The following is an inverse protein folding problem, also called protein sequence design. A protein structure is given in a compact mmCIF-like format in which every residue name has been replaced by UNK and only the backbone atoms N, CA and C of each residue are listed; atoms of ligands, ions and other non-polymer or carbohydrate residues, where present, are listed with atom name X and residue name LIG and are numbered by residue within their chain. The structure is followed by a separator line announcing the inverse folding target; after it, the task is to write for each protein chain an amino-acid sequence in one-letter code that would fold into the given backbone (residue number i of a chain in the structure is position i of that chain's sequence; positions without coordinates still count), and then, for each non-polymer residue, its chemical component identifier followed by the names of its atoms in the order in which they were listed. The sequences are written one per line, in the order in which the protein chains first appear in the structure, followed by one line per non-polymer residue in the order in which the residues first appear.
data_IF_709467213797
#
_entry.id   IF_709467213797
#
_cell.length_a   1.000
_cell.length_b   1.000
_cell.length_c   1.000
_cell.angle_alpha   90.00
_cell.angle_beta   90.00
_cell.angle_gamma   90.00
#
_symmetry.space_group_name_H-M   'P 1'
#
loop_
_entity.id
_entity.type
_entity.pdbx_description
1 polymer ?
#
# COMPACT_ATOMS: atom_id res chain seq x y z
N UNK A 1 5.32 -14.20 13.99
CA UNK A 1 6.04 -13.93 13.22
C UNK A 1 4.84 -13.51 12.36
N UNK A 2 4.06 -12.68 11.76
CA UNK A 2 3.58 -12.28 11.11
C UNK A 2 4.06 -11.31 9.65
N UNK A 3 5.34 -11.88 9.21
CA UNK A 3 5.91 -11.26 7.68
C UNK A 3 4.13 -11.10 7.17
N UNK A 4 4.34 -9.95 6.53
CA UNK A 4 3.83 -9.42 5.55
C UNK A 4 3.71 -9.72 4.40
N UNK A 5 2.43 -10.94 4.19
CA UNK A 5 2.41 -11.86 3.12
C UNK A 5 2.36 -10.90 1.99
N UNK A 6 2.94 -11.45 0.87
CA UNK A 6 2.71 -10.35 -0.52
C UNK A 6 1.33 -10.14 -1.22
N UNK A 7 0.67 -11.44 -0.69
CA UNK A 7 -0.68 -11.24 -0.88
C UNK A 7 -1.87 -10.54 -0.06
N UNK A 8 -1.22 -10.24 1.21
CA UNK A 8 -2.12 -9.26 1.82
C UNK A 8 -1.95 -7.97 1.62
N UNK A 9 -3.37 -7.10 1.48
CA UNK A 9 -3.66 -5.79 1.54
C UNK A 9 -2.65 -4.54 2.23
N UNK A 10 -1.76 -4.12 1.19
CA UNK A 10 -0.95 -2.96 2.41
C UNK A 10 -1.77 -1.59 2.58
N UNK A 11 -3.04 -1.61 1.92
CA UNK A 11 -4.25 -0.44 2.38
C UNK A 11 -5.36 -0.97 2.94
N UNK A 12 -5.97 -0.94 3.60
CA UNK A 12 -7.42 -0.95 3.42
C UNK A 12 -8.13 0.51 3.86
N UNK A 13 -9.65 0.05 3.31
CA UNK A 13 -10.77 1.04 3.26
C UNK A 13 -11.24 0.95 4.58
N UNK A 14 -11.60 2.44 5.17
CA UNK A 14 -11.68 2.60 6.04
C UNK A 14 -13.06 4.09 6.07
N UNK A 15 -13.80 4.01 7.20
CA UNK A 15 -15.41 4.82 7.05
C UNK A 15 -16.72 4.03 6.34
N UNK A 16 -17.46 4.89 6.49
CA UNK A 16 -18.76 4.69 6.01
C UNK A 16 -18.53 4.41 4.31
N UNK A 17 -18.87 3.47 3.72
CA UNK A 17 -18.83 3.29 2.20
C UNK A 17 -17.39 2.77 1.73
N UNK A 18 -16.50 2.90 2.51
CA UNK A 18 -15.10 2.87 1.91
C UNK A 18 -14.56 3.97 1.53
N UNK A 19 -14.90 4.98 1.85
CA UNK A 19 -14.61 6.17 1.81
C UNK A 19 -13.11 6.89 1.25
N UNK A 20 -12.47 6.31 2.77
CA UNK A 20 -10.89 6.63 2.82
C UNK A 20 -10.51 5.14 2.64
N UNK A 21 -9.12 5.42 2.41
CA UNK A 21 -7.65 4.67 2.39
C UNK A 21 -7.25 4.46 3.42
N UNK A 22 -6.52 3.68 4.40
CA UNK A 22 -5.86 3.50 5.37
C UNK A 22 -4.59 2.91 5.00
N UNK A 23 -3.51 2.95 5.04
CA UNK A 23 -2.51 2.53 5.28
C UNK A 23 -2.16 1.35 6.34
N UNK A 24 -2.38 0.16 5.99
CA UNK A 24 -2.40 -1.13 7.05
C UNK A 24 -0.75 -1.10 7.81
N UNK A 25 0.33 -0.63 7.06
CA UNK A 25 1.55 -0.91 7.63
C UNK A 25 1.40 0.07 8.96
N UNK A 26 1.40 1.53 8.56
CA UNK A 26 2.11 2.77 9.21
C UNK A 26 0.48 3.43 10.12
N UNK A 27 -0.68 3.00 9.65
CA UNK A 27 -1.70 3.53 10.01
C UNK A 27 -2.04 4.74 9.51
N UNK A 28 -1.71 5.06 8.28
CA UNK A 28 -1.85 6.49 7.70
C UNK A 28 -3.03 6.89 7.43
N UNK A 29 -3.71 7.78 7.28
CA UNK A 29 -5.38 7.74 6.19
C UNK A 29 -5.03 8.86 5.39
N UNK A 30 -4.97 9.99 5.65
CA UNK A 30 -4.57 11.16 5.45
C UNK A 30 -2.88 11.51 4.02
N UNK A 31 -2.19 10.57 4.72
CA UNK A 31 -0.91 10.56 3.82
C UNK A 31 -0.53 9.50 3.05
N UNK A 32 -1.91 9.37 2.02
CA UNK A 32 -2.09 8.06 1.07
C UNK A 32 -2.86 9.00 0.09
N UNK A 33 -1.40 8.67 -1.10
CA UNK A 33 -2.24 9.35 -2.44
C UNK A 33 -2.18 7.62 -3.24
N UNK A 34 -4.06 8.29 -3.98
CA UNK A 34 -4.14 7.40 -4.66
C UNK A 34 -4.08 8.00 -6.20
N UNK A 35 -3.46 7.53 -7.59
CA UNK A 35 -2.92 7.88 -8.78
C UNK A 35 -4.05 7.01 -9.44
N UNK A 36 -4.68 6.93 -10.16
CA UNK A 36 -5.35 6.76 -11.50
C UNK A 36 -4.38 7.23 -13.14
N UNK A 37 -3.80 6.08 -13.65
CA UNK A 37 -2.75 6.33 -14.67
C UNK A 37 -3.11 5.44 -15.70
N UNK A 38 -3.14 5.64 -17.22
CA UNK A 38 -2.98 5.26 -18.29
C UNK A 38 -2.49 3.42 -18.24
N UNK A 39 -3.26 3.18 -18.19
CA UNK A 39 -2.52 1.33 -18.07
C UNK A 39 -1.47 1.41 -19.56
N UNK A 40 0.15 1.29 -18.46
CA UNK A 40 1.27 1.38 -19.27
C UNK A 40 1.12 0.19 -19.89
N UNK A 41 0.65 -1.13 -20.22
CA UNK A 41 0.41 -1.89 -20.84
C UNK A 41 -0.66 -1.94 -22.25
N UNK A 42 -1.12 -0.64 -22.34
CA UNK A 42 -1.77 0.35 -23.78
C UNK A 42 -2.75 -0.58 -23.94
N UNK A 43 -3.52 -1.37 -22.67
CA UNK A 43 -5.49 -0.77 -22.51
C UNK A 43 -5.96 -1.05 -20.89
N UNK A 44 -6.70 -0.47 -20.15
CA UNK A 44 -7.18 -0.17 -19.11
C UNK A 44 -6.65 1.35 -18.23
N UNK A 45 -7.19 0.84 -17.36
CA UNK A 45 -7.01 2.30 -16.49
C UNK A 45 -5.70 1.33 -14.99
N UNK A 46 -4.17 1.88 -14.83
CA UNK A 46 -3.77 1.46 -13.80
C UNK A 46 -3.96 2.10 -12.55
N UNK A 47 -4.72 1.43 -11.41
CA UNK A 47 -4.68 2.32 -10.00
C UNK A 47 -3.59 2.05 -9.56
N UNK A 48 -2.81 3.40 -8.29
CA UNK A 48 -1.84 2.78 -7.73
C UNK A 48 -2.33 3.57 -6.35
N UNK A 49 -2.15 2.99 -5.26
CA UNK A 49 -2.13 3.74 -4.04
C UNK A 49 -0.78 3.82 -3.53
N UNK A 50 -0.51 4.70 -2.59
CA UNK A 50 1.09 4.99 -2.55
C UNK A 50 1.29 5.88 -0.85
N UNK A 51 1.43 5.29 0.44
CA UNK A 51 1.66 5.89 1.62
C UNK A 51 3.24 6.98 1.24
N UNK A 52 2.54 8.17 1.45
CA UNK A 52 3.58 9.14 1.78
C UNK A 52 4.52 9.12 2.99
N UNK A 53 4.22 8.54 4.26
CA UNK A 53 4.51 8.23 5.55
C UNK A 53 5.41 7.04 5.58
N UNK A 54 5.16 6.61 5.50
CA UNK A 54 6.38 4.84 5.21
C UNK A 54 6.40 4.54 3.68
N UNK A 55 6.19 5.29 2.63
CA UNK A 55 6.85 4.77 1.05
C UNK A 55 6.28 3.73 0.58
N UNK A 56 5.13 2.78 1.31
CA UNK A 56 4.56 1.70 0.75
C UNK A 56 3.53 1.88 -0.29
N UNK A 57 3.41 1.61 -1.47
CA UNK A 57 2.61 1.15 -2.39
C UNK A 57 2.03 0.01 -2.40
N UNK A 58 1.24 -0.20 -3.59
CA UNK A 58 0.34 -0.59 -4.11
C UNK A 58 -0.30 -0.43 -5.81
N UNK A 59 -0.32 -1.67 -6.49
CA UNK A 59 -0.70 -1.27 -7.50
C UNK A 59 -1.07 -1.83 -7.92
N UNK A 60 -2.38 -1.66 -9.33
CA UNK A 60 -3.49 -2.57 -9.83
C UNK A 60 -3.26 -2.49 -11.14
N UNK A 61 -2.81 -3.58 -11.93
CA UNK A 61 -2.73 -3.27 -13.32
C UNK A 61 -3.53 -4.65 -14.56
N UNK A 62 -4.25 -4.37 -15.62
CA UNK A 62 -5.63 -5.01 -15.72
C UNK A 62 -4.94 -6.33 -16.16
N UNK A 63 -3.45 -5.97 -16.44
CA UNK A 63 -2.53 -7.49 -17.44
C UNK A 63 -1.98 -7.98 -16.10
N UNK A 64 -1.46 -7.82 -15.05
CA UNK A 64 -0.32 -8.31 -14.18
C UNK A 64 -1.09 -8.43 -12.44
N UNK A 65 -1.97 -8.03 -12.56
CA UNK A 65 -3.04 -7.82 -11.34
C UNK A 65 -2.65 -7.05 -10.59
N UNK A 66 -3.30 -7.10 -9.49
CA UNK A 66 -2.77 -6.63 -8.18
C UNK A 66 -1.08 -6.83 -7.90
N UNK A 67 -0.19 -6.22 -7.38
CA UNK A 67 1.43 -6.33 -6.68
C UNK A 67 1.09 -4.45 -5.71
N UNK A 68 1.51 -5.54 -4.05
CA UNK A 68 1.77 -4.98 -2.92
C UNK A 68 3.12 -4.35 -2.75
N UNK A 69 3.86 -3.45 -2.82
CA UNK A 69 5.05 -3.24 -2.68
C UNK A 69 4.97 -2.44 -0.76
N UNK A 70 5.33 -3.35 0.16
CA UNK A 70 5.05 -3.02 1.47
C UNK A 70 6.62 -2.31 1.73
N UNK A 71 6.71 -0.91 2.16
CA UNK A 71 7.50 -0.64 2.83
C UNK A 71 8.56 -1.75 3.65
N UNK A 72 9.79 -1.82 4.01
CA UNK A 72 10.18 -2.60 4.37
C UNK A 72 9.91 -2.06 6.12
N UNK A 73 9.10 -2.68 7.10
CA UNK A 73 8.94 -1.86 8.20
C UNK A 73 10.35 -2.01 8.67
N UNK A 74 10.97 -0.92 8.99
CA UNK A 74 12.11 -1.03 10.29
C UNK A 74 11.18 -0.49 11.80
N UNK A 75 11.17 -2.13 11.72
CA UNK A 75 10.76 -1.74 13.58
C UNK A 75 11.90 -0.85 13.80
N UNK A 76 11.85 0.14 14.60
CA UNK A 76 13.08 0.68 15.62
C UNK A 76 13.39 -0.66 16.24
N UNK A 77 14.82 -0.70 15.82
CA UNK A 77 15.54 -1.76 16.14
C UNK A 77 15.58 -2.37 17.69
N UNK A 78 15.30 -3.06 18.02
CA UNK A 78 15.00 -4.50 19.39
C UNK A 78 16.59 -4.44 19.41
N UNK A 79 17.52 -3.18 19.16
CA UNK A 79 18.89 -4.18 20.04
C UNK A 79 19.29 -2.53 20.74
N UNK A 80 18.64 -2.21 21.17
CA UNK A 80 18.73 -1.73 22.26
C UNK A 80 19.07 -1.89 23.77
N UNK A 81 19.67 -3.16 24.03
CA UNK A 81 19.88 -4.19 25.23
C UNK A 81 21.08 -3.77 25.69
N UNK A 82 21.67 -3.75 26.77
CA UNK A 82 22.68 -3.18 27.54
C UNK A 82 23.30 -4.47 27.86
#
# INVERSE_FOLDING_TARGET
MTGLDPDEPVFGTCGPGGASIRCLICGAVDEVTFTELPSMAGYGEDTSARCNRCVSAETTDPIFGWRATPATRQRPDENHQH
#
